data_IF_193101288383
#
_entry.id   IF_193101288383
#
_cell.length_a   1.000
_cell.length_b   1.000
_cell.length_c   1.000
_cell.angle_alpha   90.00
_cell.angle_beta   90.00
_cell.angle_gamma   90.00
#
_symmetry.space_group_name_H-M   'P 1'
#
loop_
_entity.id
_entity.type
_entity.pdbx_description
1 polymer ?
#
# COMPACT_ATOMS: atom_id res chain seq x y z
N UNK A 1 -7.05 -5.23 15.84
CA UNK A 1 -7.67 -4.03 16.27
C UNK A 1 -8.78 -4.18 16.99
N UNK A 2 -9.05 -5.71 16.72
CA UNK A 2 -10.18 -6.08 17.94
C UNK A 2 -10.21 -6.24 18.47
N UNK A 3 -9.42 -5.96 19.34
CA UNK A 3 -9.30 -6.01 21.23
C UNK A 3 -9.44 -4.23 21.28
N UNK A 4 -9.99 -3.43 20.87
CA UNK A 4 -10.06 -2.27 21.22
C UNK A 4 -11.37 -2.06 20.80
N UNK A 5 -12.35 -1.20 21.98
CA UNK A 5 -13.58 -0.97 21.80
C UNK A 5 -13.85 -0.16 20.29
N UNK A 6 -15.46 -0.28 19.40
CA UNK A 6 -15.41 0.01 18.47
C UNK A 6 -15.94 1.87 18.53
N UNK A 7 -15.87 2.03 20.01
CA UNK A 7 -15.84 3.70 20.14
C UNK A 7 -14.76 4.76 20.20
N UNK A 8 -13.77 3.66 20.49
CA UNK A 8 -12.08 4.38 20.63
C UNK A 8 -11.53 5.64 19.25
N UNK A 9 -11.42 6.70 19.22
CA UNK A 9 -11.31 7.18 18.27
C UNK A 9 -10.10 7.25 17.33
N UNK A 10 -10.03 6.24 16.22
CA UNK A 10 -8.74 6.60 15.38
C UNK A 10 -7.83 7.64 15.63
N UNK A 11 -7.96 8.73 16.03
CA UNK A 11 -7.17 9.98 16.83
C UNK A 11 -6.35 9.69 18.01
N UNK A 12 -7.46 8.74 18.43
CA UNK A 12 -6.31 8.22 19.83
C UNK A 12 -5.28 6.77 19.71
N UNK A 13 -4.99 6.06 19.19
CA UNK A 13 -4.79 5.48 18.71
C UNK A 13 -3.26 5.78 18.25
N UNK A 14 -2.03 5.24 18.71
CA UNK A 14 -0.69 4.30 17.95
C UNK A 14 -1.13 3.67 16.79
N UNK A 15 -0.67 4.25 15.45
CA UNK A 15 -1.65 3.46 14.63
C UNK A 15 -0.03 3.61 13.64
N UNK A 16 0.54 2.59 12.98
CA UNK A 16 1.59 2.01 12.48
C UNK A 16 1.66 2.12 11.05
N UNK A 17 2.29 2.74 10.48
CA UNK A 17 2.00 3.44 9.30
C UNK A 17 3.32 3.23 8.11
N UNK A 18 3.45 2.90 6.91
CA UNK A 18 4.46 3.04 6.13
C UNK A 18 3.77 4.43 5.11
N UNK A 19 5.44 4.95 4.64
CA UNK A 19 5.39 5.79 3.56
C UNK A 19 5.55 5.63 2.18
N UNK A 20 4.85 5.99 1.11
CA UNK A 20 4.69 5.24 0.41
C UNK A 20 4.70 3.67 0.16
N UNK A 21 3.28 3.02 0.75
CA UNK A 21 3.10 1.90 0.87
C UNK A 21 3.51 0.78 -0.07
N UNK A 22 3.45 1.86 -1.65
CA UNK A 22 3.43 0.46 -2.85
C UNK A 22 4.94 1.23 -3.17
N UNK A 23 6.00 1.45 -2.77
CA UNK A 23 7.00 1.71 -3.20
C UNK A 23 7.94 0.45 -3.19
N UNK A 24 7.53 -0.59 -3.66
CA UNK A 24 8.55 -2.29 -3.16
C UNK A 24 9.69 -2.37 -4.81
N UNK A 25 8.66 -2.33 -5.60
CA UNK A 25 9.43 -2.98 -6.34
C UNK A 25 10.30 -1.42 -7.43
N UNK A 26 10.74 -0.52 -7.35
CA UNK A 26 11.18 0.52 -8.00
C UNK A 26 11.47 1.03 -9.38
N UNK A 27 10.28 0.69 -10.35
CA UNK A 27 9.79 0.54 -11.45
C UNK A 27 10.86 0.21 -12.55
N UNK A 28 10.56 0.36 -13.64
CA UNK A 28 11.28 -0.20 -14.88
C UNK A 28 12.54 -0.07 -15.07
N UNK A 29 13.44 0.95 -14.53
CA UNK A 29 14.63 0.99 -14.07
C UNK A 29 15.71 0.66 -12.63
N UNK A 30 15.17 -0.17 -12.07
CA UNK A 30 15.38 -0.78 -10.90
C UNK A 30 16.50 -0.26 -10.54
N UNK A 31 17.80 -0.88 -11.27
CA UNK A 31 19.07 -0.54 -10.86
C UNK A 31 19.53 0.71 -10.55
N UNK A 32 18.80 1.64 -11.08
CA UNK A 32 19.38 3.18 -10.93
C UNK A 32 18.12 3.87 -10.39
N UNK A 33 17.03 3.64 -10.42
CA UNK A 33 15.93 4.00 -9.24
C UNK A 33 15.40 3.90 -7.80
N UNK A 34 15.94 2.73 -7.83
CA UNK A 34 16.06 2.03 -6.16
C UNK A 34 16.76 2.41 -4.97
N UNK A 35 17.76 3.16 -5.28
CA UNK A 35 17.94 3.92 -4.15
C UNK A 35 17.44 4.91 -3.98
N UNK A 36 16.11 5.67 -4.81
CA UNK A 36 15.57 6.82 -4.84
C UNK A 36 13.89 6.86 -4.72
N UNK A 37 13.55 5.71 -4.86
CA UNK A 37 11.73 5.03 -5.64
C UNK A 37 11.56 4.05 -3.86
N UNK A 38 12.59 3.14 -4.02
CA UNK A 38 12.08 2.18 -3.02
C UNK A 38 12.22 2.35 -1.45
N UNK A 39 10.47 2.50 -1.00
CA UNK A 39 10.68 2.29 0.10
C UNK A 39 10.10 1.72 1.11
N UNK A 40 9.91 0.32 0.45
CA UNK A 40 9.31 -0.79 1.47
C UNK A 40 9.91 -2.13 0.76
N UNK A 41 10.43 -3.11 1.61
CA UNK A 41 10.64 -4.14 1.50
C UNK A 41 10.15 -4.99 1.48
N UNK A 42 8.58 -4.77 2.07
CA UNK A 42 7.59 -5.37 2.38
C UNK A 42 6.26 -5.65 0.92
N UNK A 43 6.03 -6.61 0.47
CA UNK A 43 4.43 -6.34 -0.10
C UNK A 43 3.86 -5.73 0.66
N UNK A 44 2.25 -5.39 0.28
CA UNK A 44 0.99 -4.42 0.90
C UNK A 44 0.34 -5.77 1.69
N UNK A 45 0.27 -6.69 1.27
CA UNK A 45 -0.34 -8.37 1.94
C UNK A 45 0.27 -8.17 2.89
N UNK A 46 2.07 -7.95 2.66
CA UNK A 46 2.66 -8.33 4.02
C UNK A 46 3.28 -7.24 5.01
N UNK A 47 3.15 -6.14 4.67
CA UNK A 47 2.67 -4.94 5.53
C UNK A 47 1.52 -4.84 6.40
N UNK A 48 0.42 -5.58 5.83
CA UNK A 48 -0.79 -5.21 6.32
C UNK A 48 -0.61 -6.77 7.48
N UNK A 49 -0.30 -8.00 7.35
CA UNK A 49 -0.20 -9.15 8.15
C UNK A 49 0.77 -8.61 9.29
N UNK A 50 1.81 -7.69 8.80
CA UNK A 50 3.09 -7.19 9.95
C UNK A 50 2.11 -5.96 11.21
N UNK A 51 1.03 -5.86 10.55
CA UNK A 51 0.51 -4.70 11.52
C UNK A 51 0.09 -3.57 11.38
N UNK A 52 0.56 -3.61 9.55
CA UNK A 52 0.36 -1.85 9.18
C UNK A 52 -1.33 -1.38 8.94
N UNK A 53 -1.32 -0.39 9.57
CA UNK A 53 -3.15 0.39 9.59
C UNK A 53 -3.31 1.65 8.86
N UNK A 54 -1.88 2.07 8.43
CA UNK A 54 -1.84 3.37 7.99
C UNK A 54 -1.21 3.24 6.30
N UNK A 55 -1.60 3.58 5.35
CA UNK A 55 -1.25 3.06 4.02
C UNK A 55 -0.78 4.58 3.30
N UNK A 56 0.08 5.21 3.09
CA UNK A 56 0.43 6.06 1.90
C UNK A 56 0.30 5.56 0.48
N UNK A 57 -0.49 5.91 -0.18
CA UNK A 57 -0.89 4.98 -1.69
C UNK A 57 -0.83 6.24 -2.80
N UNK A 58 -0.18 6.32 -3.84
CA UNK A 58 0.57 7.34 -4.54
C UNK A 58 -0.37 6.81 -5.65
N UNK A 59 -1.12 7.31 -6.50
CA UNK A 59 -1.68 6.45 -7.90
C UNK A 59 -1.50 7.80 -8.46
N UNK A 60 -1.50 7.35 -10.30
CA UNK A 60 -1.21 8.52 -11.44
C UNK A 60 -2.24 7.66 -12.60
N UNK A 61 -2.60 8.24 -13.42
CA UNK A 61 -3.18 7.59 -15.19
C UNK A 61 -1.74 6.90 -15.95
N UNK A 62 -2.35 5.36 -15.89
CA UNK A 62 -1.60 5.05 -16.99
C UNK A 62 -1.66 4.39 -17.93
N UNK A 63 -1.93 4.35 -19.53
CA UNK A 63 -2.21 3.48 -20.32
C UNK A 63 -2.04 2.14 -19.97
N UNK A 64 -2.67 1.21 -20.28
CA UNK A 64 -2.26 -0.13 -20.35
C UNK A 64 -2.42 -1.02 -18.81
N UNK A 65 -2.53 0.17 -17.67
CA UNK A 65 -2.38 -0.22 -16.28
C UNK A 65 -3.63 0.01 -15.50
N UNK A 66 -4.95 0.17 -16.23
CA UNK A 66 -6.21 0.19 -15.60
C UNK A 66 -6.26 1.83 -15.60
N UNK A 67 -7.58 2.53 -14.53
CA UNK A 67 -7.79 3.73 -14.18
C UNK A 67 -6.60 4.28 -13.74
N UNK A 68 -6.00 3.51 -12.74
CA UNK A 68 -5.08 3.65 -11.82
C UNK A 68 -3.93 2.84 -11.34
N UNK A 69 -2.74 3.27 -12.05
CA UNK A 69 -0.73 3.13 -11.50
C UNK A 69 -0.47 3.53 -10.17
N UNK A 70 0.56 3.27 -9.68
CA UNK A 70 1.20 3.44 -8.23
C UNK A 70 2.31 3.52 -9.28
N UNK A 71 2.56 5.15 -8.05
CA UNK A 71 3.98 5.54 -8.65
C UNK A 71 4.12 6.64 -7.07
N UNK A 72 5.99 6.55 -7.54
CA UNK A 72 6.70 7.48 -6.81
C UNK A 72 7.38 8.32 -7.10
N UNK A 73 6.37 9.66 -7.07
CA UNK A 73 6.57 10.65 -8.00
C UNK A 73 6.62 10.16 -9.60
N UNK A 74 7.38 10.45 -10.77
CA UNK A 74 7.73 10.19 -12.47
C UNK A 74 8.12 8.92 -12.45
N UNK A 75 7.62 7.78 -11.28
CA UNK A 75 8.37 6.34 -11.16
C UNK A 75 7.48 5.37 -11.37
N UNK A 76 6.80 4.73 -12.61
CA UNK A 76 5.63 3.90 -12.20
C UNK A 76 6.59 2.67 -11.88
N UNK A 77 5.76 2.34 -10.51
CA UNK A 77 6.21 1.22 -9.40
C UNK A 77 5.41 -0.53 -10.10
N UNK A 78 5.41 -0.67 -11.75
CA UNK A 78 5.25 -1.77 -11.54
C UNK A 78 4.09 -2.31 -11.26
N UNK A 79 3.08 -1.46 -11.00
CA UNK A 79 1.51 -2.09 -10.05
C UNK A 79 0.96 -1.39 -10.35
N UNK A 80 -0.82 -1.66 -10.30
CA UNK A 80 -2.22 -1.08 -10.89
C UNK A 80 -2.97 -1.18 -9.12
N UNK A 81 -3.56 -0.49 -9.22
CA UNK A 81 -4.68 -0.46 -7.93
C UNK A 81 -5.78 -1.46 -7.94
N UNK A 82 -5.81 -2.01 -8.94
CA UNK A 82 -6.59 -2.86 -9.58
C UNK A 82 -5.99 -4.27 -9.21
N UNK A 83 -4.92 -4.38 -9.14
CA UNK A 83 -3.81 -5.51 -8.60
C UNK A 83 -3.59 -5.54 -6.97
N UNK A 84 -3.21 -4.48 -6.54
CA UNK A 84 -2.85 -4.65 -5.16
C UNK A 84 -3.13 -4.14 -4.23
N UNK A 85 -3.93 -3.06 -4.84
CA UNK A 85 -4.79 -1.76 -3.59
C UNK A 85 -6.25 -2.05 -4.00
N UNK A 86 -7.06 -2.87 -4.88
CA UNK A 86 -7.93 -2.85 -4.90
C UNK A 86 -8.48 -3.59 -3.56
N UNK A 87 -9.57 -2.72 -2.66
CA UNK A 87 -10.30 -3.15 -1.73
C UNK A 87 -10.82 -4.53 -1.90
N UNK A 88 -11.49 -4.93 -2.88
CA UNK A 88 -12.29 -5.42 -3.44
C UNK A 88 -11.64 -7.21 -3.40
N UNK A 89 -10.32 -6.82 -4.07
CA UNK A 89 -9.56 -8.25 -4.14
C UNK A 89 -8.87 -8.35 -2.90
N UNK A 90 -8.94 -7.32 -1.94
CA UNK A 90 -8.66 -7.52 -0.21
C UNK A 90 -9.62 -7.63 0.73
N UNK A 91 -10.39 -7.80 0.19
CA UNK A 91 -11.30 -8.41 1.12
C UNK A 91 -11.52 -9.55 1.90
N UNK A 92 -10.84 -10.43 1.28
CA UNK A 92 -10.19 -11.62 2.35
C UNK A 92 -9.43 -11.15 3.60
N UNK A 93 -8.53 -10.14 3.18
CA UNK A 93 -7.80 -9.74 4.00
C UNK A 93 -8.45 -8.77 5.13
N UNK A 94 -9.23 -7.89 4.56
CA UNK A 94 -10.41 -7.14 5.48
C UNK A 94 -10.81 -7.86 6.22
N UNK A 95 -12.06 -8.78 5.82
CA UNK A 95 -12.75 -9.76 6.04
C UNK A 95 -12.09 -10.80 7.09
N UNK A 96 -11.13 -11.34 6.96
CA UNK A 96 -10.26 -11.77 8.13
C UNK A 96 -9.79 -11.27 9.54
N UNK A 97 -9.10 -9.71 9.10
CA UNK A 97 -8.70 -9.01 10.66
C UNK A 97 -10.59 -8.35 10.93
N UNK A 98 -11.46 -9.50 11.46
CA UNK A 98 -12.54 -8.58 11.98
C UNK A 98 -12.30 -7.34 12.93
N UNK A 99 -12.39 -5.94 12.74
CA UNK A 99 -12.11 -5.09 13.67
C UNK A 99 -12.96 -4.93 14.50
#
# INVERSE_FOLDING_TARGET
MSQLADTVKVSQLSIPGTHDSGGFYGGDWAPFTRPFAVTQSLSLETQLNAGIRYLDIRLGGRAGYGDLAVYHGDIFENESWENDFNADKKRGFISGFRI
#
